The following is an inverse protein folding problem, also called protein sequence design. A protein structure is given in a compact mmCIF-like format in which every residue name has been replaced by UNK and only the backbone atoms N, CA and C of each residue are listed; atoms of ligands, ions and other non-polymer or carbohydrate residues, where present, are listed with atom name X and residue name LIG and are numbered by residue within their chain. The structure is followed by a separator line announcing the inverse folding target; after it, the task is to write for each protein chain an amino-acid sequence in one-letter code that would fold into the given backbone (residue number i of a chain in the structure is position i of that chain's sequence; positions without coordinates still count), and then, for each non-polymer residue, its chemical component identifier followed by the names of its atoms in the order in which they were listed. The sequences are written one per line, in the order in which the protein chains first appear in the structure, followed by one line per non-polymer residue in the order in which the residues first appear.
data_IF_843944344186
#
_entry.id   IF_843944344186
#
_cell.length_a   1.000
_cell.length_b   1.000
_cell.length_c   1.000
_cell.angle_alpha   90.00
_cell.angle_beta   90.00
_cell.angle_gamma   90.00
#
_symmetry.space_group_name_H-M   'P 1'
#
loop_
_entity.id
_entity.type
_entity.pdbx_description
1 polymer ?
#
# COMPACT_ATOMS: atom_id res chain seq x y z
N UNK A 1 -16.87 -5.34 19.64
CA UNK A 1 -15.20 -6.31 19.38
C UNK A 1 -14.04 -5.66 18.97
N UNK A 2 -13.27 -4.94 20.32
CA UNK A 2 -12.23 -4.35 20.00
C UNK A 2 -10.81 -5.65 19.99
N UNK A 3 -10.36 -5.18 18.76
CA UNK A 3 -9.24 -6.29 18.46
C UNK A 3 -7.55 -5.42 19.08
N UNK A 4 -7.58 -5.73 20.38
CA UNK A 4 -6.55 -5.63 21.03
C UNK A 4 -4.89 -5.05 19.68
N UNK A 5 -4.07 -3.85 20.18
CA UNK A 5 -3.47 -3.35 19.23
C UNK A 5 -1.98 -3.91 19.48
N UNK A 6 -1.70 -5.00 20.32
CA UNK A 6 -0.56 -5.84 20.40
C UNK A 6 0.04 -6.48 19.44
N UNK A 7 -0.73 -7.53 19.01
CA UNK A 7 -0.73 -8.47 18.04
C UNK A 7 0.00 -8.36 16.35
N UNK A 8 0.17 -7.40 16.51
CA UNK A 8 0.69 -6.38 14.64
C UNK A 8 1.94 -6.41 14.50
N UNK A 9 2.63 -6.39 15.35
CA UNK A 9 4.48 -6.25 15.17
C UNK A 9 5.26 -7.01 14.04
N UNK A 10 4.86 -8.52 14.40
CA UNK A 10 5.53 -9.21 13.54
C UNK A 10 5.15 -9.72 11.89
N UNK A 11 3.60 -9.54 11.83
CA UNK A 11 3.27 -9.77 10.03
C UNK A 11 3.74 -8.89 9.16
N UNK A 12 5.12 -8.08 9.54
CA UNK A 12 4.89 -6.68 8.53
C UNK A 12 6.25 -6.09 8.43
N UNK A 13 7.39 -6.74 9.14
CA UNK A 13 8.44 -6.03 8.66
C UNK A 13 9.39 -6.73 7.37
N UNK A 14 9.11 -8.33 6.75
CA UNK A 14 9.05 -8.61 5.42
C UNK A 14 8.25 -8.30 4.07
N UNK A 15 6.98 -7.09 4.31
CA UNK A 15 6.29 -7.07 3.21
C UNK A 15 5.62 -5.85 3.37
N UNK A 16 5.72 -5.34 4.01
CA UNK A 16 5.29 -3.64 3.95
C UNK A 16 6.84 -2.73 4.08
N UNK A 17 6.97 -1.85 3.33
CA UNK A 17 7.89 -0.67 2.52
C UNK A 17 6.75 0.26 3.34
N UNK A 18 6.27 0.53 4.27
CA UNK A 18 5.44 1.26 5.10
C UNK A 18 5.16 1.69 6.59
N UNK A 19 4.95 2.61 7.27
CA UNK A 19 4.48 2.99 8.67
C UNK A 19 3.21 3.71 8.25
N UNK A 20 2.12 3.14 9.18
CA UNK A 20 1.33 4.02 9.65
C UNK A 20 0.93 4.46 10.77
N UNK A 21 0.27 5.27 10.02
CA UNK A 21 -0.14 6.63 11.74
C UNK A 21 -1.55 7.14 11.29
N UNK A 22 -2.70 6.78 12.59
CA UNK A 22 -3.93 7.35 12.37
C UNK A 22 -3.87 8.61 12.93
N UNK A 23 -4.66 9.54 12.20
CA UNK A 23 -4.89 10.75 11.75
C UNK A 23 -6.63 11.02 12.51
N UNK A 24 -7.13 11.82 12.48
CA UNK A 24 -8.22 12.45 12.43
C UNK A 24 -8.89 12.50 11.26
N UNK A 25 -10.13 11.53 11.25
CA UNK A 25 -10.92 11.21 9.65
C UNK A 25 -10.08 10.55 8.70
N UNK A 26 -8.67 9.76 9.40
CA UNK A 26 -7.72 9.15 8.47
C UNK A 26 -6.62 8.24 9.03
N UNK A 27 -5.80 8.13 7.72
CA UNK A 27 -4.69 7.27 7.88
C UNK A 27 -3.59 7.87 7.23
N UNK A 28 -1.84 8.29 7.46
CA UNK A 28 -1.34 8.45 7.11
C UNK A 28 -0.62 7.57 7.18
N UNK A 29 0.50 6.89 5.65
CA UNK A 29 0.71 6.00 5.39
C UNK A 29 2.66 6.95 4.97
N UNK A 30 3.59 6.17 5.62
CA UNK A 30 4.90 6.73 5.69
C UNK A 30 6.02 6.28 4.92
N UNK A 31 6.65 6.68 3.73
CA UNK A 31 7.75 5.70 3.44
C UNK A 31 8.60 5.33 4.42
N UNK A 32 9.45 3.48 4.97
CA UNK A 32 10.25 3.44 5.55
C UNK A 32 11.22 3.92 4.92
N UNK A 33 11.73 4.20 4.01
CA UNK A 33 12.80 4.39 3.29
C UNK A 33 12.68 5.77 2.51
N UNK A 34 11.99 5.92 3.13
CA UNK A 34 12.09 7.98 2.75
C UNK A 34 11.47 8.74 3.16
N UNK A 35 11.03 10.13 3.22
CA UNK A 35 10.38 11.24 3.73
C UNK A 35 8.52 11.25 2.80
N UNK A 36 8.35 10.08 2.05
CA UNK A 36 7.44 10.23 1.05
C UNK A 36 6.07 10.21 2.01
N UNK A 37 5.02 10.75 2.26
CA UNK A 37 3.77 10.45 3.09
C UNK A 37 2.40 10.17 2.12
N UNK A 38 1.48 9.80 2.36
CA UNK A 38 0.27 9.44 1.65
C UNK A 38 -0.72 9.63 2.72
N UNK A 39 -1.65 10.37 2.64
CA UNK A 39 -3.22 10.21 3.27
C UNK A 39 -4.34 9.34 2.57
N UNK A 40 -4.79 8.93 3.52
CA UNK A 40 -6.18 8.14 3.12
C UNK A 40 -7.33 9.35 2.70
N UNK A 41 -6.91 10.56 2.82
CA UNK A 41 -7.80 11.98 2.52
C UNK A 41 -7.79 12.12 1.32
N UNK A 42 -6.39 11.88 1.10
CA UNK A 42 -6.36 11.71 -0.88
C UNK A 42 -6.90 11.18 -1.58
N UNK A 43 -7.43 10.20 -1.28
CA UNK A 43 -7.90 9.00 -1.35
C UNK A 43 -9.93 8.71 -1.72
N UNK A 44 -10.21 8.84 -3.18
CA UNK A 44 -11.79 8.93 -3.27
C UNK A 44 -12.23 7.89 -2.70
N UNK A 45 -13.48 7.59 -2.01
CA UNK A 45 -14.10 6.77 -1.50
C UNK A 45 -15.02 5.69 -2.57
N UNK A 46 -15.45 6.79 -3.61
CA UNK A 46 -16.28 6.21 -4.58
C UNK A 46 -15.92 5.04 -5.45
N UNK A 47 -14.43 5.44 -5.88
CA UNK A 47 -13.53 4.54 -6.28
C UNK A 47 -12.96 3.32 -5.12
N UNK A 48 -13.48 2.69 -4.35
CA UNK A 48 -13.15 2.05 -3.62
C UNK A 48 -12.93 2.24 -2.26
N UNK A 49 -12.09 1.08 -1.41
CA UNK A 49 -11.66 1.82 0.02
C UNK A 49 -10.53 2.31 -0.01
N UNK A 50 -10.24 3.88 0.73
CA UNK A 50 -9.24 4.36 0.84
C UNK A 50 -7.64 3.89 1.15
N UNK A 51 -8.00 3.18 2.41
CA UNK A 51 -6.76 2.20 2.99
C UNK A 51 -6.29 1.70 1.72
N UNK A 52 -7.09 0.53 1.04
CA UNK A 52 -6.46 -0.32 0.11
C UNK A 52 -5.73 0.70 -1.08
N UNK A 53 -6.24 1.82 -1.64
CA UNK A 53 -5.60 2.98 -2.76
C UNK A 53 -4.51 3.12 -2.07
N UNK A 54 -4.21 3.70 -0.87
CA UNK A 54 -3.33 4.52 0.08
C UNK A 54 -1.84 3.15 0.25
N UNK A 55 -2.23 2.33 0.25
CA UNK A 55 -1.68 1.11 0.70
C UNK A 55 -0.38 0.99 -0.91
N UNK A 56 -1.81 0.94 -1.88
CA UNK A 56 -0.89 0.39 -3.58
C UNK A 56 -0.49 1.76 -3.37
N UNK A 57 -0.64 2.55 -3.24
CA UNK A 57 0.16 4.12 -4.21
C UNK A 57 1.70 4.04 -3.29
N UNK A 58 1.56 3.83 -1.86
CA UNK A 58 3.02 3.84 -1.02
C UNK A 58 3.75 2.06 -1.60
N UNK A 59 2.98 1.45 -2.10
CA UNK A 59 3.98 0.12 -2.11
C UNK A 59 3.90 -0.14 -3.81
N UNK A 60 3.83 1.01 -4.60
CA UNK A 60 4.20 1.33 -6.26
C UNK A 60 5.31 2.62 -5.81
N UNK A 61 5.23 3.46 -4.94
CA UNK A 61 6.46 4.11 -4.79
C UNK A 61 7.57 4.02 -4.26
N UNK A 62 7.46 2.84 -3.24
CA UNK A 62 8.67 1.89 -2.80
C UNK A 62 9.41 0.67 -3.81
N UNK A 63 8.47 0.57 -4.72
CA UNK A 63 8.79 -0.39 -5.93
C UNK A 63 9.51 0.17 -6.60
N UNK A 64 8.81 1.20 -7.05
CA UNK A 64 9.59 1.93 -8.41
C UNK A 64 10.72 2.79 -8.15
N UNK A 65 11.09 3.52 -6.61
CA UNK A 65 11.81 4.27 -6.27
C UNK A 65 13.04 3.61 -5.21
N UNK A 66 12.72 2.42 -4.16
CA UNK A 66 13.61 2.08 -3.40
C UNK A 66 13.66 0.88 -4.29
N UNK A 67 13.39 -0.49 -4.60
CA UNK A 67 13.58 -1.18 -5.12
C UNK A 67 13.24 -1.56 -6.96
N UNK A 68 13.94 -0.73 -7.65
CA UNK A 68 14.21 -0.61 -9.22
C UNK A 68 14.14 -2.30 -9.57
N UNK A 69 14.67 -2.94 -9.02
CA UNK A 69 15.27 -4.60 -9.79
C UNK A 69 13.98 -5.45 -9.80
N UNK A 70 12.68 -4.96 -9.08
CA UNK A 70 11.59 -5.63 -8.66
C UNK A 70 9.89 -5.14 -9.78
N UNK A 71 10.35 -4.57 -10.92
CA UNK A 71 9.46 -4.06 -11.80
C UNK A 71 8.63 -5.84 -12.20
N UNK A 72 7.82 -6.44 -11.40
CA UNK A 72 7.19 -8.02 -11.73
C UNK A 72 6.05 -7.11 -13.05
N UNK A 73 7.13 -6.99 -14.39
CA UNK A 73 6.14 -6.68 -15.74
C UNK A 73 4.96 -7.37 -15.69
N UNK A 74 3.50 -6.38 -16.01
CA UNK A 74 2.14 -7.27 -15.82
C UNK A 74 2.24 -8.12 -16.98
N UNK A 75 1.88 -9.11 -16.59
CA UNK A 75 1.89 -10.58 -16.65
C UNK A 75 0.87 -10.05 -17.62
N UNK A 76 0.65 -10.02 -18.74
CA UNK A 76 -0.27 -10.10 -19.90
C UNK A 76 -0.94 -10.91 -19.57
N UNK A 77 -2.25 -10.60 -19.34
CA UNK A 77 -3.67 -11.62 -19.11
C UNK A 77 -3.40 -12.05 -20.42
N UNK A 78 -3.28 -13.30 -20.63
CA UNK A 78 -2.81 -13.52 -21.54
C UNK A 78 -4.68 -13.85 -22.87
N UNK A 79 -4.41 -13.44 -23.63
CA UNK A 79 -5.55 -13.61 -24.79
C UNK A 79 -5.81 -14.61 -25.20
N UNK A 80 -6.99 -15.34 -24.82
CA UNK A 80 -7.83 -16.68 -25.28
C UNK A 80 -8.87 -16.19 -26.41
N UNK A 81 -8.78 -16.31 -27.54
CA UNK A 81 -9.30 -16.48 -28.56
C UNK A 81 -8.96 -17.89 -29.43
N UNK A 82 -10.42 -18.29 -29.09
CA UNK A 82 -9.98 -19.92 -29.93
C UNK A 82 -11.90 -20.45 -29.10
N UNK A 83 -12.65 -20.93 -29.95
CA UNK A 83 -12.46 -20.95 -31.45
C UNK A 83 -14.39 -21.17 -31.09
#
# INVERSE_FOLDING_TARGET
MPVSAAARKDYNEGVRYYTTKSMNGGTTFKCALCEHTVTTLDFNSLEGNRRTQAATAMNRHAAVLHFPARTVVPAKLGGRGAL
#
